data_IF_092634183382
#
_entry.id   IF_092634183382
#
_cell.length_a   1.000
_cell.length_b   1.000
_cell.length_c   1.000
_cell.angle_alpha   90.00
_cell.angle_beta   90.00
_cell.angle_gamma   90.00
#
_symmetry.space_group_name_H-M   'P 1'
#
loop_
_entity.id
_entity.type
_entity.pdbx_description
1 polymer ?
#
# COMPACT_ATOMS: atom_id res chain seq x y z
N UNK A 1 6.42 -24.78 -8.68
CA UNK A 1 4.82 -23.95 -8.55
C UNK A 1 3.98 -24.73 -7.30
N UNK A 2 4.18 -24.02 -6.01
CA UNK A 2 3.61 -24.97 -5.08
C UNK A 2 2.03 -24.88 -5.28
N UNK A 3 0.92 -25.53 -5.16
CA UNK A 3 -0.27 -25.46 -4.90
C UNK A 3 -0.52 -25.12 -3.66
N UNK A 4 -0.81 -24.12 -3.57
CA UNK A 4 -1.55 -23.18 -2.53
C UNK A 4 -3.26 -23.48 -2.53
N UNK A 5 -3.18 -24.59 -1.36
CA UNK A 5 -4.61 -25.06 -1.01
C UNK A 5 -5.22 -23.90 -0.24
N UNK A 6 -6.27 -23.32 -0.75
CA UNK A 6 -7.23 -22.25 -0.72
C UNK A 6 -7.84 -23.16 0.38
N UNK A 7 -7.68 -22.94 1.33
CA UNK A 7 -8.86 -23.55 2.83
C UNK A 7 -9.40 -22.43 3.26
N UNK A 8 -10.63 -22.20 2.46
CA UNK A 8 -11.81 -21.20 2.24
C UNK A 8 -12.69 -21.81 3.43
N UNK A 9 -11.96 -21.55 4.70
CA UNK A 9 -12.53 -21.40 5.80
C UNK A 9 -13.78 -20.84 5.98
N UNK A 10 -15.51 -20.96 5.50
CA UNK A 10 -16.59 -20.64 5.28
C UNK A 10 -16.94 -20.64 6.84
N UNK A 11 -16.20 -19.81 7.31
CA UNK A 11 -16.71 -19.26 8.79
C UNK A 11 -18.31 -19.22 8.49
N UNK A 12 -19.01 -19.52 9.50
CA UNK A 12 -20.56 -19.51 9.70
C UNK A 12 -20.50 -18.05 9.87
N UNK A 13 -21.37 -17.08 9.40
CA UNK A 13 -21.01 -15.72 9.13
C UNK A 13 -21.80 -14.74 10.45
N UNK A 14 -20.82 -14.86 11.60
CA UNK A 14 -21.01 -14.77 12.70
C UNK A 14 -20.43 -13.01 12.83
N UNK A 15 -20.98 -12.57 13.55
CA UNK A 15 -20.24 -10.96 13.84
C UNK A 15 -18.87 -11.39 14.45
N UNK A 16 -17.86 -10.92 13.79
CA UNK A 16 -16.43 -10.87 15.04
C UNK A 16 -16.75 -9.75 16.35
N UNK A 17 -16.56 -10.44 17.12
CA UNK A 17 -16.70 -9.90 18.47
C UNK A 17 -15.51 -9.51 18.33
N UNK A 18 -14.56 -8.57 18.66
CA UNK A 18 -13.30 -7.95 18.97
C UNK A 18 -13.00 -8.39 20.27
N UNK A 19 -13.62 -7.70 21.20
CA UNK A 19 -13.45 -8.54 22.87
C UNK A 19 -12.92 -9.77 22.94
N UNK A 20 -13.56 -10.67 21.85
CA UNK A 20 -12.98 -12.03 22.26
C UNK A 20 -11.64 -12.46 21.94
N UNK A 21 -11.32 -11.61 21.01
CA UNK A 21 -9.88 -11.66 19.90
C UNK A 21 -8.59 -11.36 20.94
N UNK A 22 -7.47 -12.29 21.34
CA UNK A 22 -6.67 -12.13 21.92
C UNK A 22 -4.93 -12.36 21.31
N UNK A 23 -4.31 -11.41 21.36
CA UNK A 23 -2.76 -11.48 20.66
C UNK A 23 -1.78 -11.80 21.90
N UNK A 24 -1.16 -12.58 21.90
CA UNK A 24 0.04 -12.92 22.27
C UNK A 24 1.10 -11.43 21.99
N UNK A 25 1.38 -11.34 21.14
CA UNK A 25 2.17 -9.92 20.01
C UNK A 25 2.12 -9.05 20.62
N UNK A 26 0.47 -8.57 21.23
CA UNK A 26 0.04 -7.48 21.98
C UNK A 26 0.76 -7.19 23.72
N UNK A 27 1.12 -8.32 23.92
CA UNK A 27 1.87 -8.55 25.45
C UNK A 27 3.16 -7.73 25.32
N UNK A 28 2.89 -6.07 26.98
CA UNK A 28 4.44 -5.60 27.09
C UNK A 28 5.92 -6.21 26.49
N UNK A 29 5.73 -8.21 27.44
CA UNK A 29 6.78 -8.84 26.90
C UNK A 29 7.23 -9.00 25.88
N UNK A 30 6.15 -9.66 24.60
CA UNK A 30 6.50 -9.62 23.47
C UNK A 30 6.39 -8.09 22.77
N UNK A 31 6.52 -7.21 22.87
CA UNK A 31 6.92 -6.01 22.67
C UNK A 31 8.53 -5.72 22.70
N UNK A 32 8.76 -5.67 23.91
CA UNK A 32 10.12 -6.20 24.39
C UNK A 32 11.32 -6.89 23.91
N UNK A 33 11.04 -8.20 23.63
CA UNK A 33 11.15 -9.27 23.01
C UNK A 33 11.71 -8.93 21.55
N UNK A 34 10.56 -8.26 21.18
CA UNK A 34 10.74 -8.01 19.67
C UNK A 34 11.66 -6.79 19.51
N UNK A 35 12.07 -6.13 20.14
CA UNK A 35 12.96 -4.86 19.80
C UNK A 35 14.46 -5.78 20.33
N UNK A 36 14.66 -6.49 21.59
CA UNK A 36 15.55 -7.21 21.53
C UNK A 36 16.32 -7.75 19.89
N UNK A 37 14.91 -8.25 19.89
CA UNK A 37 15.46 -9.62 18.59
C UNK A 37 16.06 -8.37 17.07
N UNK A 38 15.16 -7.81 17.00
CA UNK A 38 15.54 -6.37 15.69
C UNK A 38 16.98 -5.77 16.36
N UNK A 39 17.15 -5.32 17.20
CA UNK A 39 18.40 -4.78 17.79
C UNK A 39 19.62 -6.11 17.61
N UNK A 40 19.25 -7.20 18.16
CA UNK A 40 20.82 -8.37 17.79
C UNK A 40 20.39 -8.87 16.06
N UNK A 41 19.45 -8.43 15.41
CA UNK A 41 19.72 -8.58 13.98
C UNK A 41 20.41 -7.62 13.47
N UNK A 42 19.86 -6.36 14.24
CA UNK A 42 21.18 -5.19 13.61
C UNK A 42 22.48 -5.50 13.93
N UNK A 43 22.57 -6.41 15.03
CA UNK A 43 24.05 -5.90 15.48
C UNK A 43 25.07 -7.29 14.52
N UNK A 44 24.20 -8.50 14.35
CA UNK A 44 24.77 -9.48 13.42
C UNK A 44 24.38 -9.08 12.32
N UNK A 45 23.66 -8.73 11.73
CA UNK A 45 23.94 -8.04 10.28
C UNK A 45 24.48 -7.32 9.33
N UNK A 46 24.42 -6.28 10.40
CA UNK A 46 25.01 -4.64 9.84
C UNK A 46 26.58 -4.86 9.94
N UNK A 47 27.02 -6.02 11.25
CA UNK A 47 28.56 -6.02 11.62
C UNK A 47 29.15 -7.52 10.41
N UNK A 48 28.29 -7.92 9.32
CA UNK A 48 28.79 -9.18 9.18
C UNK A 48 29.38 -8.36 7.34
N UNK A 49 30.19 -9.17 6.75
CA UNK A 49 30.91 -8.75 5.51
C UNK A 49 29.69 -8.64 4.24
N UNK A 50 29.22 -7.30 3.85
CA UNK A 50 28.67 -7.17 2.77
C UNK A 50 29.14 -7.49 1.56
N UNK A 51 28.51 -8.34 0.91
CA UNK A 51 29.18 -9.17 -0.74
C UNK A 51 27.50 -9.47 -1.19
N UNK A 52 27.74 -10.24 -2.24
CA UNK A 52 26.60 -10.79 -2.94
C UNK A 52 25.57 -11.98 -2.47
N UNK A 53 26.42 -12.85 -1.54
CA UNK A 53 25.67 -13.68 -0.78
C UNK A 53 24.55 -13.30 0.57
N UNK A 54 25.17 -11.63 1.31
CA UNK A 54 24.95 -11.19 2.05
C UNK A 54 23.47 -10.24 1.87
N UNK A 55 23.59 -9.60 0.44
CA UNK A 55 22.47 -9.24 -0.03
C UNK A 55 21.20 -9.35 0.44
N UNK A 56 20.33 -10.70 0.26
CA UNK A 56 19.34 -11.01 1.29
C UNK A 56 18.94 -10.65 2.19
N UNK A 57 19.70 -10.90 3.10
CA UNK A 57 19.52 -10.65 4.42
C UNK A 57 19.85 -9.24 4.76
N UNK A 58 21.03 -8.63 4.22
CA UNK A 58 20.45 -6.80 4.44
C UNK A 58 19.20 -6.37 4.18
N UNK A 59 18.53 -7.27 2.66
CA UNK A 59 17.47 -6.57 2.03
C UNK A 59 16.73 -6.34 3.52
N UNK A 60 16.55 -7.55 3.63
CA UNK A 60 15.68 -8.17 4.51
C UNK A 60 15.32 -7.51 6.19
N UNK A 61 16.95 -7.04 6.55
CA UNK A 61 16.65 -6.14 7.93
C UNK A 61 16.62 -4.56 7.33
N UNK A 62 17.10 -4.31 5.97
CA UNK A 62 16.53 -2.78 5.70
C UNK A 62 15.27 -2.68 5.43
N UNK A 63 14.51 -4.23 4.94
CA UNK A 63 12.80 -4.15 5.48
C UNK A 63 12.72 -3.84 6.78
N UNK A 64 12.63 -4.61 7.56
CA UNK A 64 12.54 -4.38 9.25
C UNK A 64 12.64 -3.37 9.67
N UNK A 65 14.25 -2.91 9.24
CA UNK A 65 14.16 -1.44 10.09
C UNK A 65 13.50 -0.22 9.59
N UNK A 66 13.17 -0.23 8.01
CA UNK A 66 12.01 0.97 7.77
C UNK A 66 10.95 0.64 8.30
N UNK A 67 10.31 -0.59 8.60
CA UNK A 67 8.78 -0.90 8.99
C UNK A 67 8.52 -0.15 10.03
N UNK A 68 9.26 0.13 10.95
CA UNK A 68 9.58 0.78 12.79
C UNK A 68 10.07 1.97 12.22
N UNK A 69 10.61 2.65 11.36
CA UNK A 69 11.19 4.07 11.33
C UNK A 69 12.20 3.78 12.31
N UNK A 70 13.11 2.61 12.36
CA UNK A 70 14.08 2.41 13.15
C UNK A 70 15.45 3.11 12.98
N UNK A 71 16.06 4.45 13.47
CA UNK A 71 17.13 4.90 13.40
C UNK A 71 18.29 4.52 14.41
N UNK A 72 19.59 4.51 14.04
CA UNK A 72 20.64 4.47 14.75
C UNK A 72 22.03 4.70 14.13
N UNK A 73 22.92 5.26 14.74
CA UNK A 73 24.52 5.59 14.32
C UNK A 73 25.21 4.43 13.59
N UNK A 74 24.05 2.61 14.05
CA UNK A 74 24.85 1.79 13.44
C UNK A 74 24.28 1.46 12.38
N UNK A 75 22.66 1.58 11.56
CA UNK A 75 22.40 1.29 10.69
C UNK A 75 22.99 3.33 9.58
N UNK A 76 22.82 4.09 10.25
CA UNK A 76 23.38 5.16 8.79
C UNK A 76 24.96 4.43 8.09
N UNK A 77 25.81 4.05 9.51
CA UNK A 77 27.22 3.87 9.19
C UNK A 77 26.84 2.00 8.32
N UNK A 78 25.73 1.49 8.56
CA UNK A 78 25.38 0.45 7.64
C UNK A 78 25.14 0.79 6.33
N UNK A 79 24.49 2.22 6.51
CA UNK A 79 23.85 2.47 4.67
C UNK A 79 24.92 3.30 4.15
N UNK A 80 26.01 3.80 5.20
CA UNK A 80 27.17 4.26 4.33
C UNK A 80 28.43 3.01 3.60
N UNK A 81 28.10 2.15 4.22
CA UNK A 81 28.97 0.74 3.73
C UNK A 81 28.14 0.09 2.56
N UNK A 82 27.16 0.33 2.61
CA UNK A 82 25.62 0.21 1.25
C UNK A 82 26.22 0.60 0.00
N UNK A 83 26.00 2.10 0.49
CA UNK A 83 26.56 2.99 -0.39
C UNK A 83 27.74 3.13 -1.19
N UNK A 84 28.65 2.89 -0.31
CA UNK A 84 30.01 2.35 -0.92
C UNK A 84 29.98 0.64 -1.83
N UNK A 85 29.28 -0.23 -1.77
CA UNK A 85 29.20 -1.20 -2.14
C UNK A 85 28.04 -1.24 -3.84
N UNK A 86 27.05 -0.07 -3.39
CA UNK A 86 26.26 -0.21 -4.32
C UNK A 86 26.78 -0.41 -5.13
N UNK A 87 27.81 0.23 -6.40
CA UNK A 87 28.25 0.16 -7.76
C UNK A 87 28.40 -1.42 -7.99
N UNK A 88 29.32 -2.47 -7.35
CA UNK A 88 28.76 -3.96 -7.06
C UNK A 88 27.67 -4.46 -6.91
N UNK A 89 26.53 -3.74 -6.44
CA UNK A 89 25.76 -4.74 -5.66
C UNK A 89 24.73 -5.03 -6.59
N UNK A 90 23.58 -6.02 -6.72
CA UNK A 90 22.25 -6.14 -7.66
C UNK A 90 21.37 -5.18 -7.93
N UNK A 91 20.53 -5.32 -9.04
CA UNK A 91 19.64 -3.93 -8.69
C UNK A 91 18.61 -4.09 -7.58
N UNK A 92 18.03 -5.31 -7.63
CA UNK A 92 17.65 -5.82 -5.62
C UNK A 92 17.57 -5.08 -4.36
N UNK A 93 19.48 -4.89 -4.94
CA UNK A 93 19.67 -4.30 -3.86
C UNK A 93 19.93 -2.74 -3.66
N UNK A 94 20.36 -2.63 -4.49
CA UNK A 94 20.36 -1.01 -5.11
C UNK A 94 19.07 -0.50 -4.67
N UNK A 95 17.82 -1.31 -5.26
CA UNK A 95 16.21 -0.96 -5.14
C UNK A 95 16.11 -0.59 -3.38
N UNK A 96 16.25 -1.66 -2.85
CA UNK A 96 16.55 -2.01 -1.08
C UNK A 96 17.17 -0.97 -0.55
N UNK A 97 17.98 -0.34 -1.05
CA UNK A 97 18.82 0.34 -0.24
C UNK A 97 18.53 2.34 -0.67
N UNK A 98 17.92 2.74 -1.54
CA UNK A 98 17.27 3.66 -1.99
C UNK A 98 16.32 3.66 -1.58
N UNK A 99 15.39 2.95 -1.20
CA UNK A 99 14.04 2.83 -0.50
C UNK A 99 14.53 3.32 1.33
N UNK A 100 15.48 2.73 1.61
CA UNK A 100 15.99 2.61 3.57
C UNK A 100 16.37 4.43 3.12
N UNK A 101 17.09 4.80 2.10
CA UNK A 101 17.75 6.22 2.31
C UNK A 101 16.55 7.00 2.24
N UNK A 102 15.34 7.01 1.56
CA UNK A 102 14.44 7.55 0.89
C UNK A 102 13.58 7.94 2.62
N UNK A 103 13.19 6.66 2.88
CA UNK A 103 12.55 6.27 4.36
C UNK A 103 13.00 6.75 5.84
N UNK A 104 14.58 6.50 6.44
CA UNK A 104 15.16 6.95 7.25
C UNK A 104 16.13 7.63 7.12
N UNK A 105 16.70 8.18 6.20
CA UNK A 105 17.27 9.57 5.46
C UNK A 105 17.49 10.56 4.43
N UNK A 106 16.10 10.56 4.20
CA UNK A 106 15.52 11.71 3.17
C UNK A 106 16.87 12.98 2.38
N UNK A 107 17.48 13.52 3.31
CA UNK A 107 18.45 14.50 3.23
C UNK A 107 19.51 13.84 2.80
N UNK A 108 19.79 12.94 3.06
CA UNK A 108 21.76 12.28 3.23
C UNK A 108 21.52 10.87 2.11
N UNK A 109 23.16 11.44 1.60
CA UNK A 109 23.55 10.07 0.69
C UNK A 109 23.44 10.26 -0.50
N UNK A 110 23.02 11.47 -0.68
CA UNK A 110 23.33 12.17 -2.58
C UNK A 110 24.00 11.64 -3.27
N UNK A 111 25.13 11.63 -2.96
CA UNK A 111 26.01 11.63 -3.87
C UNK A 111 26.01 10.03 -4.30
N UNK A 112 25.40 8.87 -3.71
CA UNK A 112 25.28 7.72 -3.99
C UNK A 112 23.91 7.41 -4.73
N UNK A 113 22.72 8.56 -4.18
CA UNK A 113 21.56 8.83 -5.51
C UNK A 113 22.11 9.23 -6.53
N UNK A 114 23.10 10.31 -6.80
CA UNK A 114 23.64 11.08 -8.24
C UNK A 114 23.76 10.08 -8.69
N UNK A 115 25.04 9.12 -8.60
CA UNK A 115 25.32 8.23 -9.40
C UNK A 115 24.28 6.69 -9.66
N UNK A 116 23.81 6.68 -9.01
CA UNK A 116 23.10 5.72 -9.44
C UNK A 116 21.53 6.15 -10.10
N UNK A 117 21.23 7.39 -10.45
CA UNK A 117 20.32 8.13 -11.16
C UNK A 117 21.39 8.51 -12.50
N UNK A 118 22.51 8.75 -12.30
CA UNK A 118 23.16 8.77 -13.74
C UNK A 118 23.28 7.36 -14.54
N UNK A 119 23.72 6.16 -14.08
CA UNK A 119 24.26 5.13 -14.06
C UNK A 119 23.18 4.36 -14.56
N UNK A 120 21.65 4.31 -13.82
CA UNK A 120 20.54 3.14 -14.20
C UNK A 120 20.14 2.69 -15.13
N UNK A 121 19.76 1.94 -15.84
CA UNK A 121 19.36 1.50 -16.88
C UNK A 121 17.57 1.30 -16.26
N UNK A 122 17.31 0.48 -14.96
CA UNK A 122 16.27 0.27 -14.48
C UNK A 122 15.33 1.30 -14.38
N UNK A 123 14.40 0.94 -14.64
CA UNK A 123 12.69 1.89 -14.73
C UNK A 123 12.69 1.85 -13.14
N UNK A 124 12.81 1.35 -12.41
CA UNK A 124 12.23 1.14 -10.72
C UNK A 124 13.06 2.04 -10.15
N UNK A 125 14.45 1.42 -10.16
CA UNK A 125 15.54 2.20 -9.73
C UNK A 125 15.86 3.69 -9.83
N UNK A 126 15.27 4.38 -10.95
CA UNK A 126 15.27 5.18 -11.73
C UNK A 126 14.35 6.57 -11.11
N UNK A 127 13.10 5.51 -11.00
CA UNK A 127 11.96 6.21 -10.29
C UNK A 127 12.05 6.50 -8.95
N UNK A 128 12.98 5.65 -7.83
CA UNK A 128 13.00 6.01 -7.16
C UNK A 128 13.76 6.89 -6.55
N UNK A 129 15.37 7.32 -7.28
CA UNK A 129 15.83 8.53 -7.41
C UNK A 129 15.39 9.69 -7.83
N UNK A 130 14.40 9.67 -8.50
CA UNK A 130 13.45 10.84 -8.91
C UNK A 130 12.17 10.78 -7.52
N UNK A 131 12.00 9.69 -6.54
CA UNK A 131 11.13 10.29 -5.83
C UNK A 131 12.26 11.05 -4.51
N UNK A 132 13.52 10.58 -4.50
CA UNK A 132 14.43 10.83 -3.38
C UNK A 132 14.49 12.43 -3.97
N UNK A 133 14.99 12.89 -5.05
CA UNK A 133 14.89 14.03 -5.56
C UNK A 133 13.59 15.32 -5.12
N UNK A 134 12.58 14.56 -5.04
CA UNK A 134 11.34 15.24 -4.79
C UNK A 134 11.07 15.29 -3.62
N UNK A 135 11.36 14.48 -2.96
CA UNK A 135 11.24 14.54 -1.60
C UNK A 135 12.30 15.08 -0.30
N UNK A 136 13.85 15.19 -1.12
CA UNK A 136 14.53 16.30 -0.27
C UNK A 136 14.64 17.61 -1.10
N UNK A 137 13.70 18.01 -2.17
CA UNK A 137 13.90 18.99 -2.84
C UNK A 137 15.05 19.67 -4.21
N UNK A 138 16.10 18.89 -4.04
CA UNK A 138 17.18 18.83 -4.38
C UNK A 138 17.04 19.05 -5.85
N UNK A 139 16.35 18.53 -6.70
CA UNK A 139 16.14 19.21 -8.15
C UNK A 139 14.76 19.10 -8.61
N UNK A 140 14.56 20.19 -9.65
CA UNK A 140 13.44 20.81 -9.96
C UNK A 140 12.67 19.71 -10.73
N UNK A 141 11.43 19.71 -11.02
CA UNK A 141 10.81 19.10 -11.84
C UNK A 141 10.69 19.14 -13.37
N UNK A 142 11.39 19.77 -13.78
CA UNK A 142 11.13 19.94 -15.19
C UNK A 142 12.99 19.01 -15.66
N UNK A 143 14.04 19.40 -14.92
CA UNK A 143 14.75 18.32 -14.93
C UNK A 143 14.61 17.27 -15.13
N UNK A 144 13.90 16.77 -13.89
CA UNK A 144 13.70 15.08 -13.73
C UNK A 144 12.88 14.78 -14.91
N UNK A 145 11.62 15.37 -15.61
CA UNK A 145 11.35 14.88 -16.84
C UNK A 145 12.26 14.64 -17.85
N UNK A 146 13.55 15.95 -17.75
CA UNK A 146 13.42 16.00 -19.09
C UNK A 146 14.89 14.96 -19.06
N UNK A 147 15.54 14.17 -17.82
CA UNK A 147 16.44 13.39 -17.83
C UNK A 147 15.76 12.20 -17.49
N UNK A 148 14.73 11.99 -17.48
CA UNK A 148 13.73 10.86 -17.60
C UNK A 148 13.53 10.42 -19.08
N UNK A 149 12.70 11.47 -19.97
CA UNK A 149 12.76 11.21 -21.26
C UNK A 149 13.91 11.11 -22.15
N UNK A 150 15.12 11.85 -21.84
CA UNK A 150 16.51 11.79 -22.36
C UNK A 150 16.45 10.11 -22.34
N UNK A 151 16.66 9.92 -20.86
CA UNK A 151 16.84 7.96 -20.75
C UNK A 151 16.23 6.81 -21.32
N UNK A 152 14.80 7.13 -21.42
CA UNK A 152 13.95 6.02 -21.73
C UNK A 152 13.36 6.64 -22.86
N UNK A 153 13.60 7.37 -23.99
CA UNK A 153 12.83 7.85 -25.58
C UNK A 153 13.36 6.87 -26.26
N UNK A 154 14.93 6.28 -26.16
CA UNK A 154 14.99 5.22 -27.03
C UNK A 154 14.72 3.72 -27.33
N UNK A 155 13.64 3.33 -25.97
CA UNK A 155 13.30 2.03 -25.95
C UNK A 155 12.05 1.62 -26.61
N UNK A 156 12.40 0.74 -27.31
CA UNK A 156 11.68 -0.07 -28.62
C UNK A 156 9.78 0.65 -27.72
N UNK A 157 9.27 0.85 -28.44
CA UNK A 157 7.90 1.13 -28.15
C UNK A 157 7.31 2.09 -27.54
N UNK A 158 8.35 3.27 -26.96
CA UNK A 158 7.79 4.64 -26.65
C UNK A 158 7.92 4.51 -24.83
N UNK A 159 7.86 5.40 -23.98
CA UNK A 159 8.18 5.82 -22.74
C UNK A 159 6.26 4.91 -21.90
N UNK A 160 5.23 4.92 -22.71
CA UNK A 160 3.78 4.51 -22.55
C UNK A 160 4.21 3.02 -22.02
N UNK A 161 4.75 2.33 -22.99
CA UNK A 161 5.31 0.78 -22.50
C UNK A 161 5.72 0.71 -21.31
N UNK A 162 6.22 1.07 -20.06
CA UNK A 162 6.86 1.59 -19.12
C UNK A 162 6.42 2.11 -17.93
N UNK A 163 5.39 1.29 -17.26
CA UNK A 163 4.37 1.86 -16.63
C UNK A 163 4.65 2.39 -15.41
N UNK A 164 6.15 2.35 -14.71
CA UNK A 164 6.53 3.12 -13.88
C UNK A 164 7.12 4.78 -14.56
N UNK A 165 7.21 4.79 -15.43
CA UNK A 165 8.00 6.20 -16.11
C UNK A 165 6.86 6.63 -16.69
N UNK A 166 5.70 5.97 -17.25
CA UNK A 166 4.37 6.67 -18.01
C UNK A 166 4.08 7.54 -16.55
N UNK A 167 3.64 6.61 -15.23
CA UNK A 167 3.10 7.48 -14.43
C UNK A 167 4.31 8.36 -13.73
N UNK A 168 5.70 8.27 -13.52
CA UNK A 168 6.30 9.30 -12.73
C UNK A 168 6.01 10.56 -13.94
N UNK A 169 6.23 10.45 -15.49
CA UNK A 169 6.07 11.64 -16.15
C UNK A 169 4.92 12.55 -16.01
N UNK A 170 3.52 11.56 -15.61
CA UNK A 170 2.32 11.96 -15.34
C UNK A 170 2.68 12.82 -14.27
N UNK A 171 2.99 12.42 -12.96
CA UNK A 171 2.82 13.25 -11.81
C UNK A 171 3.73 14.29 -11.75
N UNK A 172 5.29 14.63 -12.70
CA UNK A 172 6.03 15.38 -12.67
C UNK A 172 5.36 16.60 -13.55
N UNK A 173 4.99 15.96 -14.57
CA UNK A 173 4.17 17.07 -15.64
C UNK A 173 2.55 17.59 -14.70
N UNK A 174 2.38 17.58 -13.76
CA UNK A 174 0.70 17.49 -13.40
C UNK A 174 0.67 17.95 -11.24
N UNK A 175 1.05 19.23 -11.05
CA UNK A 175 0.86 19.36 -9.93
C UNK A 175 -0.14 19.35 -9.73
N UNK A 176 -1.26 19.78 -9.34
CA UNK A 176 -2.85 19.79 -9.83
C UNK A 176 -3.38 18.73 -10.35
N UNK A 177 -3.88 17.49 -10.17
CA UNK A 177 -4.88 16.67 -10.75
C UNK A 177 -5.81 16.86 -10.39
N UNK A 178 -6.88 17.50 -11.58
CA UNK A 178 -8.64 17.41 -11.30
C UNK A 178 -9.03 16.35 -11.26
N UNK A 179 -9.65 16.11 -10.49
CA UNK A 179 -10.31 14.47 -10.10
C UNK A 179 -11.79 14.68 -10.58
N UNK A 180 -11.94 13.74 -11.26
CA UNK A 180 -13.74 13.81 -12.13
C UNK A 180 -14.26 13.50 -10.92
N UNK A 181 -15.92 13.94 -11.57
CA UNK A 181 -16.77 13.47 -10.17
C UNK A 181 -16.72 12.40 -9.42
N UNK A 182 -16.97 12.76 -8.28
CA UNK A 182 -17.00 11.58 -7.52
C UNK A 182 -18.29 11.17 -7.36
N UNK A 183 -19.30 11.78 -7.36
CA UNK A 183 -20.75 10.86 -7.73
C UNK A 183 -20.62 9.66 -8.97
N UNK A 184 -20.60 10.24 -9.69
CA UNK A 184 -20.16 9.53 -10.77
C UNK A 184 -19.68 7.88 -10.61
N UNK A 185 -18.27 8.08 -10.11
CA UNK A 185 -18.26 6.61 -9.73
C UNK A 185 -18.23 5.99 -8.60
N UNK A 186 -19.35 7.02 -7.37
CA UNK A 186 -20.08 6.59 -5.43
C UNK A 186 -21.38 5.52 -6.44
N UNK A 187 -22.31 6.86 -7.11
CA UNK A 187 -23.10 5.73 -7.61
C UNK A 187 -22.83 4.51 -9.00
N UNK A 188 -21.97 4.32 -9.16
CA UNK A 188 -21.38 3.77 -10.67
C UNK A 188 -21.72 1.99 -9.88
N UNK A 189 -22.70 1.46 -11.45
CA UNK A 189 -22.45 0.31 -10.66
C UNK A 189 -21.65 -0.99 -11.26
N UNK A 190 -20.37 -0.93 -10.87
CA UNK A 190 -19.26 -2.00 -11.71
C UNK A 190 -19.62 -3.36 -12.01
N UNK A 191 -20.39 -4.20 -10.98
CA UNK A 191 -20.54 -5.36 -11.80
C UNK A 191 -21.27 -5.87 -10.59
N UNK A 192 -22.91 -6.05 -11.46
CA UNK A 192 -24.42 -6.38 -11.06
C UNK A 192 -24.11 -7.30 -9.71
N UNK A 193 -24.71 -6.82 -8.41
CA UNK A 193 -24.66 -7.91 -7.64
C UNK A 193 -23.78 -7.90 -6.71
N UNK A 194 -22.81 -7.42 -6.68
CA UNK A 194 -21.37 -7.47 -5.80
C UNK A 194 -21.03 -5.87 -5.27
N UNK A 195 -21.02 -6.46 -3.79
CA UNK A 195 -20.30 -5.43 -2.85
C UNK A 195 -19.26 -4.93 -3.18
N UNK A 196 -19.57 -3.35 -3.22
CA UNK A 196 -17.86 -2.36 -3.38
C UNK A 196 -17.50 -1.53 -1.82
N UNK A 197 -16.43 -1.68 -1.84
CA UNK A 197 -15.55 -1.43 -0.85
C UNK A 197 -14.95 -0.21 -1.37
N UNK A 198 -15.66 1.23 -0.84
CA UNK A 198 -14.40 2.26 -1.33
C UNK A 198 -13.48 2.52 -0.45
N UNK A 199 -12.12 2.65 -0.44
CA UNK A 199 -11.57 3.85 0.22
C UNK A 199 -11.28 5.20 -0.33
N UNK A 200 -11.42 5.73 0.46
CA UNK A 200 -11.35 7.56 -0.47
C UNK A 200 -10.39 7.93 0.42
N UNK A 201 -9.58 8.36 -0.20
CA UNK A 201 -8.08 8.60 0.66
C UNK A 201 -7.63 10.47 -0.03
N UNK A 202 -6.30 10.49 0.63
CA UNK A 202 -5.93 12.06 -0.18
C UNK A 202 -4.54 11.60 -0.77
N UNK A 203 -4.50 12.17 -1.92
CA UNK A 203 -3.05 11.95 -2.19
C UNK A 203 -1.65 12.45 -1.40
N UNK A 204 -1.63 13.23 -0.72
CA UNK A 204 -1.19 12.87 0.60
C UNK A 204 -1.09 11.53 1.60
N UNK A 205 -0.91 10.15 1.40
CA UNK A 205 -1.23 9.65 2.23
C UNK A 205 -0.68 9.15 4.07
N UNK A 206 -0.38 10.55 4.02
CA UNK A 206 0.26 10.65 5.39
C UNK A 206 -1.26 11.25 6.46
N UNK A 207 -2.12 12.02 5.35
CA UNK A 207 -3.38 12.02 6.40
C UNK A 207 -4.30 10.75 5.75
N UNK A 208 -4.90 9.81 7.06
CA UNK A 208 -6.06 9.09 6.85
C UNK A 208 -7.17 9.28 5.84
N UNK A 209 -7.11 8.35 5.01
CA UNK A 209 -8.57 8.74 4.15
C UNK A 209 -9.66 7.63 5.25
N UNK A 210 -11.17 7.26 4.50
CA UNK A 210 -11.93 6.58 5.25
C UNK A 210 -12.56 5.74 4.03
N UNK A 211 -13.03 4.32 4.77
CA UNK A 211 -13.28 3.15 4.13
C UNK A 211 -15.33 3.28 4.04
N UNK A 212 -16.22 3.35 3.44
CA UNK A 212 -17.39 3.07 2.99
C UNK A 212 -18.07 2.16 2.29
N UNK A 213 -18.72 1.46 2.21
CA UNK A 213 -19.09 0.10 1.39
C UNK A 213 -20.86 -0.06 0.79
N UNK A 214 -20.73 0.28 -0.44
CA UNK A 214 -21.87 -0.20 -1.07
C UNK A 214 -22.61 -1.51 -1.32
N UNK A 215 -23.46 -1.70 -0.91
CA UNK A 215 -24.56 -3.20 -0.88
C UNK A 215 -24.56 -3.44 -2.26
N UNK A 216 -24.85 -4.62 -3.14
CA UNK A 216 -25.48 -5.17 -3.92
C UNK A 216 -26.54 -4.75 -4.78
N UNK A 217 -27.61 -4.14 -3.64
CA UNK A 217 -28.50 -3.64 -4.33
C UNK A 217 -28.39 -1.71 -4.54
N UNK A 218 -27.31 -1.63 -4.39
CA UNK A 218 -26.81 -0.13 -4.76
C UNK A 218 -26.60 0.72 -3.62
N UNK A 219 -27.74 0.44 -2.20
CA UNK A 219 -27.24 1.07 -0.84
C UNK A 219 -26.14 1.30 -0.46
N UNK A 220 -25.87 2.26 0.72
CA UNK A 220 -24.78 1.98 1.49
C UNK A 220 -25.23 1.83 2.17
N UNK A 221 -23.99 0.79 3.12
CA UNK A 221 -24.11 0.42 4.07
C UNK A 221 -24.60 1.46 5.59
N UNK A 222 -25.44 1.15 6.65
CA UNK A 222 -25.80 1.84 7.45
C UNK A 222 -25.05 1.31 8.66
N UNK A 223 -24.81 2.65 9.61
CA UNK A 223 -24.05 2.47 10.84
C UNK A 223 -25.02 2.42 11.96
N UNK A 224 -24.72 2.95 12.70
CA UNK A 224 -25.61 3.71 14.45
C UNK A 224 -26.80 4.75 13.80
N UNK A 225 -28.04 4.62 13.94
CA UNK A 225 -28.71 5.86 13.68
C UNK A 225 -28.77 6.18 11.84
N UNK A 226 -28.89 5.29 12.00
CA UNK A 226 -29.27 5.70 10.00
C UNK A 226 -28.33 5.93 9.27
N UNK A 227 -26.92 6.64 10.54
CA UNK A 227 -25.87 7.14 9.20
C UNK A 227 -25.14 6.50 8.36
N UNK A 228 -24.15 6.94 7.49
CA UNK A 228 -23.19 6.26 6.57
C UNK A 228 -22.30 5.34 7.33
N UNK A 229 -22.13 4.51 7.22
CA UNK A 229 -20.88 3.25 7.76
C UNK A 229 -19.63 3.90 7.66
N UNK A 230 -18.94 4.03 7.90
CA UNK A 230 -17.52 4.47 8.09
C UNK A 230 -16.25 4.05 8.83
N UNK A 231 -15.02 3.68 8.62
CA UNK A 231 -13.93 3.47 9.30
C UNK A 231 -13.18 4.37 8.98
N UNK A 232 -11.88 5.25 9.76
CA UNK A 232 -10.99 5.21 9.27
C UNK A 232 -9.98 4.59 8.62
N UNK A 233 -9.07 4.96 7.59
CA UNK A 233 -8.05 3.78 7.03
C UNK A 233 -7.12 4.22 6.20
N UNK A 234 -5.77 3.79 6.60
CA UNK A 234 -4.60 4.25 5.86
C UNK A 234 -3.74 3.74 4.88
N UNK A 235 -3.85 4.22 3.89
CA UNK A 235 -3.23 3.48 2.84
C UNK A 235 -1.85 4.04 2.41
N UNK A 236 -1.20 4.42 3.46
CA UNK A 236 0.52 4.51 3.72
C UNK A 236 1.74 3.66 3.32
N UNK A 237 2.47 3.42 3.41
CA UNK A 237 3.29 2.44 2.70
C UNK A 237 4.46 3.05 3.84
N UNK A 238 5.25 2.86 4.02
CA UNK A 238 6.68 3.67 5.02
C UNK A 238 7.81 4.03 4.33
N UNK A 239 7.36 3.63 3.60
CA UNK A 239 8.66 4.27 1.65
C UNK A 239 7.97 5.39 1.30
N UNK A 240 6.66 5.93 1.56
CA UNK A 240 5.78 6.81 1.24
C UNK A 240 5.96 7.17 -0.14
N UNK A 241 6.58 5.99 -0.89
CA UNK A 241 6.40 6.05 -2.55
C UNK A 241 5.15 6.01 -3.19
N UNK A 242 5.40 6.20 -4.33
CA UNK A 242 3.61 6.16 -5.37
C UNK A 242 3.39 4.84 -5.42
N UNK A 243 2.04 4.66 -5.49
CA UNK A 243 1.79 3.29 -5.26
C UNK A 243 1.52 2.52 -6.53
N UNK A 244 2.06 3.03 -7.97
CA UNK A 244 2.54 2.64 -8.50
C UNK A 244 3.68 2.03 -9.07
N UNK A 245 4.53 2.07 -8.01
CA UNK A 245 5.84 1.89 -7.39
C UNK A 245 5.54 0.27 -6.80
N UNK A 246 6.78 -0.25 -7.01
CA UNK A 246 7.07 -1.82 -5.66
C UNK A 246 7.00 -1.02 -4.65
N UNK A 247 6.64 -1.45 -3.50
CA UNK A 247 6.72 -1.47 -2.21
C UNK A 247 5.96 0.43 -1.63
N UNK A 248 5.39 0.99 -2.67
CA UNK A 248 5.08 2.38 -2.22
C UNK A 248 3.39 2.00 -1.99
N UNK A 249 2.86 3.16 -1.37
CA UNK A 249 1.55 3.39 -1.05
C UNK A 249 0.40 2.91 -2.05
N UNK A 250 -0.82 2.20 -1.53
CA UNK A 250 -1.57 1.59 -1.86
C UNK A 250 -2.24 2.56 -3.17
N UNK A 251 -1.62 1.42 -4.32
CA UNK A 251 -2.55 2.54 -5.91
C UNK A 251 -3.35 2.08 -5.86
N UNK A 252 -3.92 3.82 -6.59
CA UNK A 252 -5.60 4.01 -7.35
C UNK A 252 -5.80 3.37 -7.83
N UNK A 253 -7.28 2.52 -7.94
CA UNK A 253 -7.87 1.58 -8.77
C UNK A 253 -8.42 0.91 -8.50
N UNK A 254 -9.17 -0.21 -8.76
CA UNK A 254 -9.88 -1.24 -8.69
C UNK A 254 -9.15 -2.83 -8.62
N UNK A 255 -9.42 -3.25 -7.11
CA UNK A 255 -9.03 -4.37 -6.52
C UNK A 255 -10.49 -5.19 -6.30
N UNK A 256 -10.09 -6.61 -6.57
CA UNK A 256 -10.87 -7.91 -6.75
C UNK A 256 -11.22 -8.20 -4.83
N UNK A 257 -11.89 -8.71 -4.80
CA UNK A 257 -12.07 -9.01 -2.94
C UNK A 257 -12.15 -10.31 -3.43
N UNK A 258 -11.38 -11.15 -3.06
CA UNK A 258 -11.41 -12.51 -3.48
C UNK A 258 -11.37 -13.92 -1.68
N UNK A 259 -11.95 -12.80 -0.82
CA UNK A 259 -12.13 -13.72 0.23
C UNK A 259 -11.90 -13.04 1.68
N UNK A 260 -11.68 -13.72 2.57
CA UNK A 260 -11.36 -13.41 4.25
C UNK A 260 -9.89 -14.54 4.57
N UNK A 261 -9.19 -14.06 5.33
CA UNK A 261 -8.28 -15.08 6.24
C UNK A 261 -7.67 -14.38 7.22
N UNK A 262 -7.56 -15.20 8.19
CA UNK A 262 -6.53 -15.07 9.39
C UNK A 262 -4.99 -15.29 9.03
N UNK A 263 -4.52 -13.81 9.18
CA UNK A 263 -2.84 -14.09 8.80
C UNK A 263 -2.71 -14.40 9.68
N UNK A 264 -1.08 -15.70 9.60
CA UNK A 264 -0.42 -16.51 10.27
C UNK A 264 1.12 -15.32 10.85
N UNK A 265 0.98 -14.14 10.21
CA UNK A 265 2.02 -13.17 10.66
C UNK A 265 1.73 -12.55 11.89
N UNK A 266 2.23 -12.39 12.94
CA UNK A 266 1.63 -12.29 14.46
C UNK A 266 1.39 -10.33 14.69
N UNK A 267 2.19 -9.73 14.12
CA UNK A 267 2.13 -8.40 13.71
C UNK A 267 0.91 -7.58 13.16
N UNK A 268 -0.04 -8.56 12.18
CA UNK A 268 -0.93 -8.38 11.51
C UNK A 268 -2.40 -8.85 12.71
N UNK A 269 -2.11 -9.39 13.67
CA UNK A 269 -3.32 -10.06 14.26
C UNK A 269 -3.72 -10.58 14.00
N UNK A 270 -5.10 -11.35 14.75
CA UNK A 270 -5.99 -12.35 14.94
C UNK A 270 -7.09 -11.91 13.85
N UNK A 271 -7.52 -10.87 13.58
CA UNK A 271 -8.88 -10.05 13.26
C UNK A 271 -8.56 -10.39 11.55
N UNK A 272 -9.63 -11.08 11.24
CA UNK A 272 -9.74 -11.30 9.68
C UNK A 272 -9.47 -9.90 8.88
N UNK A 273 -8.13 -10.42 7.86
CA UNK A 273 -7.90 -9.86 7.17
C UNK A 273 -9.19 -9.44 5.46
N UNK A 274 -9.11 -8.72 4.85
CA UNK A 274 -9.61 -8.55 3.46
C UNK A 274 -8.80 -9.33 2.47
N UNK A 275 -9.18 -10.28 1.73
CA UNK A 275 -8.01 -10.41 0.48
C UNK A 275 -8.64 -9.98 -0.40
N UNK A 276 -7.22 -9.15 -1.10
CA UNK A 276 -7.76 -8.31 -2.21
C UNK A 276 -6.67 -8.46 -3.55
N UNK A 277 -7.02 -8.85 -4.48
CA UNK A 277 -5.90 -9.15 -5.77
C UNK A 277 -6.16 -7.89 -6.66
N UNK A 278 -5.16 -7.56 -7.36
CA UNK A 278 -5.07 -6.34 -8.47
C UNK A 278 -4.88 -7.43 -9.12
N UNK A 279 -5.12 -6.68 -10.49
CA UNK A 279 -4.65 -7.27 -12.19
C UNK A 279 -3.48 -7.88 -12.20
N UNK A 280 -3.34 -8.76 -13.04
CA UNK A 280 -2.46 -9.65 -13.40
C UNK A 280 -1.79 -10.78 -11.76
N UNK A 281 -2.54 -10.28 -10.79
CA UNK A 281 -1.93 -11.07 -9.49
C UNK A 281 -2.48 -12.54 -9.63
N UNK A 282 -3.86 -12.74 -10.06
CA UNK A 282 -4.69 -14.24 -9.96
C UNK A 282 -5.46 -13.94 -12.01
N UNK A 283 -5.72 -15.22 -12.00
CA UNK A 283 -6.73 -15.08 -13.42
C UNK A 283 -7.58 -14.08 -13.48
N UNK A 284 -7.51 -13.75 -14.51
CA UNK A 284 -8.83 -12.94 -15.08
C UNK A 284 -10.62 -13.57 -14.71
N UNK A 285 -10.93 -14.89 -14.42
CA UNK A 285 -11.83 -15.39 -14.26
C UNK A 285 -12.40 -15.28 -13.02
N UNK A 286 -10.97 -14.96 -11.82
CA UNK A 286 -11.06 -15.03 -10.31
C UNK A 286 -11.53 -13.73 -10.24
N UNK A 287 -10.36 -12.72 -10.85
CA UNK A 287 -10.83 -10.95 -10.34
C UNK A 287 -11.97 -10.47 -10.68
N UNK A 288 -12.22 -11.24 -12.20
CA UNK A 288 -13.64 -10.38 -12.40
C UNK A 288 -14.90 -10.79 -12.33
N UNK A 289 -15.14 -12.01 -10.81
CA UNK A 289 -15.89 -13.19 -10.74
C UNK A 289 -16.89 -13.84 -11.56
N UNK A 290 -16.39 -13.92 -12.34
CA UNK A 290 -17.27 -14.32 -13.92
C UNK A 290 -16.29 -14.82 -15.19
N UNK A 291 -17.03 -15.91 -16.06
CA UNK A 291 -16.79 -16.31 -17.16
C UNK A 291 -16.04 -15.22 -17.83
N UNK A 292 -14.78 -14.98 -17.90
CA UNK A 292 -14.45 -13.68 -18.56
C UNK A 292 -13.18 -14.49 -19.31
N UNK A 293 -12.49 -13.86 -20.88
CA UNK A 293 -11.34 -14.45 -21.61
C UNK A 293 -10.29 -14.45 -20.16
N UNK A 294 -9.60 -15.27 -20.56
CA UNK A 294 -8.00 -15.37 -19.74
C UNK A 294 -7.07 -14.80 -19.75
N UNK A 295 -7.06 -13.65 -20.51
CA UNK A 295 -6.13 -13.03 -20.82
C UNK A 295 -6.63 -11.29 -20.56
N UNK A 296 -5.63 -10.56 -20.04
CA UNK A 296 -5.75 -9.47 -19.38
C UNK A 296 -5.71 -8.51 -20.53
N UNK A 297 -7.12 -7.83 -20.65
CA UNK A 297 -7.19 -6.46 -21.27
C UNK A 297 -7.28 -5.17 -20.95
N UNK A 298 -6.88 -3.99 -21.03
CA UNK A 298 -6.54 -2.64 -20.48
C UNK A 298 -8.03 -2.05 -21.28
N UNK A 299 -8.93 -2.37 -22.16
CA UNK A 299 -10.18 -2.04 -22.46
C UNK A 299 -11.22 -2.61 -21.22
N UNK A 300 -10.67 -3.94 -21.09
CA UNK A 300 -11.94 -5.23 -20.00
C UNK A 300 -11.99 -4.34 -18.56
N UNK A 301 -10.76 -3.81 -18.54
CA UNK A 301 -10.95 -2.91 -16.80
C UNK A 301 -11.32 -1.45 -17.46
N UNK A 302 -11.21 -0.85 -18.13
CA UNK A 302 -11.88 0.18 -18.40
C UNK A 302 -13.10 0.40 -18.71
N UNK A 303 -13.89 -0.69 -18.77
CA UNK A 303 -15.57 -0.81 -19.11
C UNK A 303 -16.08 -0.83 -17.92
N UNK A 304 -15.14 -1.22 -16.94
CA UNK A 304 -15.74 -1.12 -15.43
C UNK A 304 -15.80 0.35 -14.71
N UNK A 305 -15.47 1.33 -15.27
CA UNK A 305 -15.13 2.71 -14.93
C UNK A 305 -16.56 2.94 -15.46
N UNK A 306 -16.99 4.23 -14.68
CA UNK A 306 -18.02 5.56 -15.52
C UNK A 306 -17.54 6.28 -16.29
N UNK A 307 -17.51 6.68 -17.23
CA UNK A 307 -17.35 7.42 -18.78
C UNK A 307 -16.43 8.16 -18.24
N UNK A 308 -16.71 8.99 -17.40
CA UNK A 308 -15.93 10.36 -16.67
C UNK A 308 -14.14 9.83 -15.74
N UNK A 309 -14.47 8.71 -15.79
CA UNK A 309 -13.06 8.21 -14.92
C UNK A 309 -12.48 7.02 -16.20
N UNK A 310 -12.46 7.37 -17.33
CA UNK A 310 -12.52 6.81 -18.28
C UNK A 310 -10.47 7.19 -18.82
N UNK A 311 -10.93 8.20 -18.82
CA UNK A 311 -9.04 8.86 -19.26
C UNK A 311 -8.20 9.62 -18.12
N UNK A 312 -8.69 9.39 -17.01
CA UNK A 312 -8.39 9.74 -15.78
C UNK A 312 -7.21 8.51 -15.60
N UNK A 313 -5.71 9.01 -16.02
CA UNK A 313 -4.70 7.77 -15.57
C UNK A 313 -4.39 7.28 -14.36
N UNK A 314 -4.41 7.89 -13.08
CA UNK A 314 -4.46 7.58 -11.56
C UNK A 314 -5.40 6.08 -11.51
N UNK A 315 -6.86 6.09 -11.85
CA UNK A 315 -7.30 4.94 -11.65
C UNK A 315 -6.73 3.69 -12.17
N UNK A 316 -5.99 3.78 -12.81
CA UNK A 316 -5.33 2.60 -13.46
C UNK A 316 -3.97 1.93 -12.98
N UNK A 317 -3.21 3.02 -11.60
CA UNK A 317 -2.10 2.55 -11.03
C UNK A 317 -2.00 0.86 -10.42
N UNK A 318 -3.34 0.57 -10.19
CA UNK A 318 -3.16 -0.60 -9.52
C UNK A 318 -3.38 -2.07 -10.47
N UNK A 319 -3.83 -1.66 -12.08
CA UNK A 319 -3.56 -1.98 -13.20
C UNK A 319 -1.94 -2.21 -13.60
N UNK A 320 -1.40 -1.32 -13.85
CA UNK A 320 0.11 -0.93 -14.08
C UNK A 320 0.95 -1.72 -12.80
N UNK A 321 0.22 -1.64 -11.50
CA UNK A 321 1.37 -1.84 -10.71
C UNK A 321 0.73 -3.72 -10.79
N UNK A 322 0.19 -3.73 -10.82
CA UNK A 322 0.10 -5.44 -11.27
C UNK A 322 0.57 -6.07 -12.37
N UNK A 323 0.56 -5.41 -13.96
CA UNK A 323 1.48 -5.81 -14.75
C UNK A 323 3.03 -5.65 -14.50
N UNK A 324 3.61 -4.54 -13.55
CA UNK A 324 4.93 -4.66 -13.64
C UNK A 324 5.30 -5.31 -11.98
N UNK A 325 4.12 -6.54 -11.48
CA UNK A 325 4.36 -7.48 -10.78
C UNK A 325 4.02 -6.95 -8.93
N UNK A 326 3.49 -6.25 -8.93
CA UNK A 326 3.01 -5.78 -7.62
C UNK A 326 1.85 -7.03 -7.46
N UNK A 327 1.73 -7.32 -5.43
CA UNK A 327 0.90 -8.50 -5.27
C UNK A 327 0.84 -8.25 -3.83
N UNK A 328 -0.18 -8.94 -2.84
CA UNK A 328 -0.76 -9.30 -1.88
C UNK A 328 -0.71 -7.98 -1.09
N UNK A 329 -1.20 -7.11 -1.93
CA UNK A 329 -1.96 -6.18 -0.85
C UNK A 329 -3.62 -6.22 -0.36
N UNK A 330 -3.36 -6.25 0.68
CA UNK A 330 -4.89 -6.38 1.88
C UNK A 330 -5.62 -5.38 2.49
N UNK A 331 -6.26 -5.67 3.03
CA UNK A 331 -7.03 -4.93 4.40
C UNK A 331 -6.80 -5.52 5.53
N UNK A 332 -6.14 -4.89 6.32
CA UNK A 332 -6.25 -4.97 7.77
C UNK A 332 -5.87 -4.53 8.88
N UNK A 333 -5.83 -5.19 9.89
CA UNK A 333 -5.55 -4.13 11.33
C UNK A 333 -4.01 -4.91 11.83
N UNK A 334 -3.89 -4.16 12.91
CA UNK A 334 -2.06 -4.27 13.24
C UNK A 334 -2.16 -4.48 14.73
N UNK A 335 -1.40 -5.41 15.40
CA UNK A 335 -1.12 -5.67 16.54
C UNK A 335 0.64 -5.12 16.89
N UNK A 336 1.27 -4.18 15.52
CA UNK A 336 2.92 -3.87 15.79
C UNK A 336 2.32 -2.26 17.39
N UNK A 337 3.44 -2.07 17.93
CA UNK A 337 4.19 -1.45 18.83
C UNK A 337 3.88 0.10 18.34
N UNK A 338 3.21 0.39 18.72
CA UNK A 338 2.13 1.83 18.10
C UNK A 338 3.36 3.15 18.58
N UNK A 339 4.40 2.74 19.88
CA UNK A 339 4.97 3.45 20.30
C UNK A 339 6.10 4.09 19.13
N UNK A 340 6.43 3.09 17.76
CA UNK A 340 7.38 3.56 16.73
C UNK A 340 6.77 4.84 16.25
N UNK A 341 5.51 5.01 16.05
CA UNK A 341 4.46 5.94 15.61
C UNK A 341 4.03 7.57 16.05
N UNK A 342 4.29 6.88 17.32
CA UNK A 342 3.06 7.81 18.25
C UNK A 342 3.42 9.55 18.13
N UNK A 343 4.47 9.63 17.55
CA UNK A 343 4.93 11.18 17.18
C UNK A 343 3.99 11.80 15.64
N UNK A 344 3.70 10.58 14.86
CA UNK A 344 3.14 10.99 13.85
C UNK A 344 1.44 11.21 13.44
N UNK A 345 1.25 12.53 12.36
CA UNK A 345 0.35 12.76 12.63
C UNK A 345 -1.08 11.47 11.89
N UNK A 346 -0.63 10.50 11.27
CA UNK A 346 -1.79 9.19 11.53
C UNK A 346 -1.78 8.20 12.63
N UNK A 347 -1.24 8.43 13.62
CA UNK A 347 -1.55 7.60 14.84
C UNK A 347 -2.56 7.65 15.38
N UNK A 348 -3.51 6.70 15.57
CA UNK A 348 -2.96 5.13 16.12
C UNK A 348 -3.05 4.30 14.62
N UNK A 349 -3.15 4.79 13.60
CA UNK A 349 -3.18 4.02 12.42
C UNK A 349 -1.41 3.83 12.53
N UNK A 350 -1.41 2.31 11.56
CA UNK A 350 0.22 1.88 11.34
C UNK A 350 0.63 1.81 10.12
N UNK A 351 1.57 2.75 9.62
CA UNK A 351 1.94 2.50 8.21
C UNK A 351 2.09 1.23 7.53
N UNK A 352 2.02 0.34 6.61
CA UNK A 352 2.11 -1.04 6.12
C UNK A 352 3.27 -0.70 5.15
N UNK A 353 3.62 -1.66 3.89
CA UNK A 353 4.56 -2.04 2.76
C UNK A 353 3.42 -1.54 1.50
N UNK A 354 2.41 -0.71 1.75
CA UNK A 354 1.63 -0.55 1.03
C UNK A 354 -0.10 -1.62 0.94
N UNK A 355 0.20 -2.02 2.09
CA UNK A 355 -1.61 -2.66 2.34
C UNK A 355 -2.17 -1.39 2.43
N UNK A 356 -3.87 -1.79 2.88
CA UNK A 356 -4.28 -0.40 3.69
C UNK A 356 -4.94 -0.93 5.09
N UNK A 357 -4.34 -0.37 6.44
CA UNK A 357 -4.80 -0.77 7.98
C UNK A 357 -5.51 0.24 8.12
N UNK A 358 -5.80 -0.89 9.11
CA UNK A 358 -7.59 0.47 9.88
C UNK A 358 -6.64 0.26 11.75
N UNK A 359 -6.88 0.99 12.19
CA UNK A 359 -6.75 1.00 13.92
C UNK A 359 -7.35 0.02 14.52
N UNK A 360 -5.90 -0.33 15.59
CA UNK A 360 -6.37 -1.65 16.71
C UNK A 360 -5.55 -1.33 17.92
N UNK A 361 -6.68 -1.28 18.68
CA UNK A 361 -5.79 -0.90 20.25
C UNK A 361 -6.19 -2.60 21.00
N UNK A 362 -4.76 -2.90 21.31
CA UNK A 362 -4.51 -3.95 22.42
C UNK A 362 -4.22 -3.86 23.61
N UNK A 363 -4.99 -4.84 24.47
CA UNK A 363 -4.27 -4.64 25.99
C UNK A 363 -2.65 -5.02 26.05
N UNK A 364 -1.89 -4.41 26.53
CA UNK A 364 -0.70 -4.69 26.84
C UNK A 364 -0.52 -6.35 28.34
N UNK A 365 -1.67 -6.01 29.03
CA UNK A 365 -1.40 -6.60 30.03
C UNK A 365 -2.07 -7.76 29.96
N UNK A 366 -2.81 -7.96 29.12
CA UNK A 366 -3.76 -9.76 29.11
C UNK A 366 -3.74 -9.78 27.28
N UNK A 367 -3.47 -9.18 26.60
CA UNK A 367 -3.21 -9.37 25.36
C UNK A 367 -4.67 -8.74 24.33
N UNK A 368 -5.83 -8.94 24.74
CA UNK A 368 -7.10 -8.36 24.37
C UNK A 368 -6.90 -7.24 23.74
N UNK A 369 -8.15 -7.47 22.68
CA UNK A 369 -8.45 -6.69 21.89
C UNK A 369 -9.25 -5.00 22.13
N UNK A 370 -8.77 -4.16 22.56
CA UNK A 370 -9.83 -3.15 23.25
C UNK A 370 -10.74 -2.24 22.14
N UNK A 371 -10.32 -2.21 21.04
CA UNK A 371 -10.81 -1.53 19.69
C UNK A 371 -10.20 -1.92 18.50
N UNK A 372 -11.23 -2.58 17.36
CA UNK A 372 -10.78 -3.18 16.51
C UNK A 372 -12.00 -2.47 15.32
N UNK A 373 -11.51 -1.36 14.47
CA UNK A 373 -12.10 -0.62 13.28
C UNK A 373 -11.74 -1.99 12.01
N UNK A 374 -10.75 -2.47 12.27
CA UNK A 374 -10.78 -3.77 11.00
C UNK A 374 -11.77 -5.19 11.25
N UNK A 375 -12.16 -5.01 12.31
CA UNK A 375 -13.41 -6.18 13.17
C UNK A 375 -14.91 -5.62 12.87
N UNK A 376 -14.71 -4.07 12.69
CA UNK A 376 -16.16 -2.96 12.48
C UNK A 376 -16.24 -3.15 10.31
N UNK A 377 -14.84 -3.06 10.03
CA UNK A 377 -15.11 -3.32 8.61
C UNK A 377 -15.73 -4.27 8.04
N UNK A 378 -15.20 -5.13 8.37
CA UNK A 378 -15.32 -6.56 8.27
C UNK A 378 -17.12 -7.28 8.46
N UNK A 379 -17.18 -6.73 10.03
CA UNK A 379 -18.63 -7.04 10.13
C UNK A 379 -19.38 -5.96 9.10
N UNK A 380 -19.29 -5.17 8.91
CA UNK A 380 -19.77 -4.36 7.57
C UNK A 380 -20.26 -4.53 6.18
N UNK A 381 -19.07 -5.68 5.90
CA UNK A 381 -18.70 -6.32 4.89
C UNK A 381 -20.46 -7.62 4.92
N UNK A 382 -19.97 -8.63 6.26
CA UNK A 382 -20.28 -9.53 6.35
C UNK A 382 -21.97 -8.89 6.31
N UNK A 383 -22.49 -8.43 6.69
CA UNK A 383 -24.24 -7.60 6.74
C UNK A 383 -24.28 -7.62 5.34
N UNK A 384 -23.75 -7.67 3.94
CA UNK A 384 -24.09 -7.46 2.97
C UNK A 384 -24.45 -9.13 2.04
N UNK A 385 -24.18 -9.77 3.13
CA UNK A 385 -24.49 -11.36 2.62
C UNK A 385 -23.47 -11.70 1.76
N UNK A 386 -22.83 -10.74 1.08
CA UNK A 386 -21.42 -11.65 0.48
C UNK A 386 -20.25 -11.67 0.65
N UNK A 387 -19.74 -12.72 -0.21
CA UNK A 387 -18.10 -13.05 0.41
C UNK A 387 -17.27 -12.15 -0.58
N UNK A 388 -17.74 -11.75 -1.94
CA UNK A 388 -16.67 -11.44 -2.82
C UNK A 388 -17.18 -10.16 -3.42
N UNK A 389 -16.38 -9.37 -3.75
CA UNK A 389 -16.72 -8.02 -4.41
C UNK A 389 -15.43 -7.22 -4.94
N UNK A 390 -15.70 -5.85 -5.00
CA UNK A 390 -14.57 -5.14 -5.67
C UNK A 390 -14.14 -4.13 -3.89
N UNK A 391 -12.94 -3.71 -4.43
CA UNK A 391 -12.24 -2.61 -3.32
C UNK A 391 -11.99 -1.38 -4.47
N UNK A 392 -12.13 -0.26 -4.46
CA UNK A 392 -11.78 0.99 -5.15
C UNK A 392 -11.43 1.67 -4.14
N UNK A 393 -10.21 1.94 -4.43
CA UNK A 393 -9.06 3.21 -4.08
C UNK A 393 -8.89 4.51 -4.87
N UNK A 394 -9.21 5.50 -3.78
CA UNK A 394 -9.22 6.88 -4.92
C UNK A 394 -9.24 7.82 -4.04
N UNK A 395 -7.86 8.59 -4.71
CA UNK A 395 -7.85 9.65 -4.22
C UNK A 395 -8.22 11.20 -4.18
N UNK A 396 -9.23 11.67 -3.54
CA UNK A 396 -10.70 12.65 -3.80
C UNK A 396 -9.75 14.24 -3.65
N UNK A 397 -9.07 14.42 -3.54
CA UNK A 397 -8.08 15.43 -3.39
C UNK A 397 -6.28 15.43 -2.93
N UNK A 398 -5.92 16.56 -3.04
CA UNK A 398 -4.65 16.92 -2.50
C UNK A 398 -4.34 17.74 -1.12
N UNK A 399 -5.66 17.55 -0.39
CA UNK A 399 -5.38 18.13 1.13
C UNK A 399 -4.90 17.62 2.04
N UNK A 400 -4.35 18.51 2.70
CA UNK A 400 -2.92 18.07 3.95
C UNK A 400 -3.82 17.96 5.36
N UNK A 401 -5.20 17.23 5.46
CA UNK A 401 -5.91 16.89 6.38
C UNK A 401 -6.72 15.35 6.36
N UNK A 402 -7.15 14.56 7.20
CA UNK A 402 -7.93 13.84 7.03
C UNK A 402 -9.29 13.29 5.97
N UNK A 403 -9.32 12.55 5.76
CA UNK A 403 -10.71 13.07 5.10
C UNK A 403 -11.75 12.42 5.92
N UNK A 404 -13.01 13.24 5.73
CA UNK A 404 -13.84 13.57 6.98
C UNK A 404 -15.25 12.63 6.11
N UNK A 405 -16.38 11.95 6.70
CA UNK A 405 -17.34 11.32 6.20
C UNK A 405 -18.65 12.55 5.53
N UNK A 406 -18.23 13.85 6.01
CA UNK A 406 -19.03 15.18 5.60
C UNK A 406 -18.79 15.60 4.15
N UNK A 407 -17.18 15.21 3.89
CA UNK A 407 -16.88 15.91 2.72
C UNK A 407 -17.99 14.21 1.50
N UNK A 408 -18.23 13.59 1.94
CA UNK A 408 -18.29 12.44 1.11
C UNK A 408 -19.98 12.73 0.90
N UNK A 409 -20.48 13.07 1.90
CA UNK A 409 -22.02 12.80 2.06
C UNK A 409 -22.68 13.32 1.06
N UNK A 410 -22.20 14.51 0.38
CA UNK A 410 -22.91 15.17 -0.30
C UNK A 410 -22.80 14.36 -1.99
N UNK A 411 -22.27 13.49 -1.96
CA UNK A 411 -21.72 12.45 -3.36
C UNK A 411 -22.81 11.22 -3.20
N UNK A 412 -23.30 10.92 -2.19
CA UNK A 412 -24.17 9.62 -2.10
C UNK A 412 -25.29 9.46 -1.49
N UNK A 413 -25.62 10.90 -0.79
CA UNK A 413 -27.41 10.80 -0.67
C UNK A 413 -28.47 10.95 -1.70
#
# INVERSE_FOLDING_TARGET
MPFFILVSIVLPQNKINHEKLQSNFALKESKVEFRLDLQSKIDKIFSSQLNYKSEESWENLFYDVCLYLYKSDKIFKAIELACSYAPNASIKFNRSLVETIITLYPKDFEATIDTLFSTTKDPTLFSYCVHYYLKSGNKDNKFLIEETKKRFSKLKGGLEKIPQIKHLIFYLENDSIKIPPLNDILSHNFIKGKTIIYTLQRKNRIYPGITIIKMPNGEFVKGKNDSIFYVKQLALSVTNLPGYLSQGNTPQGIFSVVGFYNSPTPSLGPTAAVLTRIPFEVPTKLWYHSTVTNNWNINDYKNILPNSWKDFLPIYESYYAGLTGRRKIVMHGSVDDLSFYDSLSYAPLTPSKGCLTTTELWSETDGYNIKSDQAKLMNAFFSTKQLYGFLVVIDIDDKNEPVTIDEILPFIE
#
